data_IF_932169973010
#
_entry.id   IF_932169973010
#
_cell.length_a   1.000
_cell.length_b   1.000
_cell.length_c   1.000
_cell.angle_alpha   90.00
_cell.angle_beta   90.00
_cell.angle_gamma   90.00
#
_symmetry.space_group_name_H-M   'P 1'
#
loop_
_entity.id
_entity.type
_entity.pdbx_description
1 polymer ?
#
# COMPACT_ATOMS: atom_id res chain seq x y z
N UNK A 1 7.73 -0.17 -13.07
CA UNK A 1 7.29 0.87 -14.12
C UNK A 1 5.85 0.84 -13.18
N UNK A 2 5.35 -0.57 -13.59
CA UNK A 2 3.76 -1.08 -13.27
C UNK A 2 3.50 -0.86 -11.37
N UNK A 3 4.65 -1.58 -10.92
CA UNK A 3 4.15 -1.17 -9.74
C UNK A 3 4.06 0.23 -8.79
N UNK A 4 4.80 1.49 -9.51
CA UNK A 4 4.57 2.82 -9.37
C UNK A 4 3.20 3.16 -9.50
N UNK A 5 2.96 2.64 -10.56
CA UNK A 5 1.45 3.45 -11.37
C UNK A 5 0.41 2.48 -10.34
N UNK A 6 0.13 1.71 -10.05
CA UNK A 6 -0.57 0.66 -9.24
C UNK A 6 -0.42 1.38 -7.93
N UNK A 7 0.34 1.35 -7.09
CA UNK A 7 0.28 1.88 -6.23
C UNK A 7 0.27 3.26 -5.13
N UNK A 8 1.05 3.76 -6.13
CA UNK A 8 1.04 5.55 -6.13
C UNK A 8 0.11 6.58 -7.03
N UNK A 9 0.13 6.01 -8.20
CA UNK A 9 -0.53 6.59 -9.16
C UNK A 9 -2.14 6.54 -9.36
N UNK A 10 -2.14 5.61 -9.05
CA UNK A 10 -3.52 4.96 -9.03
C UNK A 10 -4.32 5.76 -7.86
N UNK A 11 -4.04 5.67 -6.65
CA UNK A 11 -4.85 6.43 -5.44
C UNK A 11 -4.63 7.09 -5.49
N UNK A 12 -3.67 8.11 -6.16
CA UNK A 12 -3.47 9.42 -6.12
C UNK A 12 -4.47 10.13 -6.84
N UNK A 13 -4.67 9.47 -8.29
CA UNK A 13 -5.27 9.71 -9.18
C UNK A 13 -7.37 9.74 -8.62
N UNK A 14 -7.37 8.72 -8.06
CA UNK A 14 -8.50 8.44 -7.04
C UNK A 14 -8.65 9.59 -6.14
N UNK A 15 -8.15 9.67 -5.70
CA UNK A 15 -7.63 10.93 -4.84
C UNK A 15 -8.50 12.43 -5.49
N UNK A 16 -7.72 12.60 -6.50
CA UNK A 16 -7.50 13.99 -7.21
C UNK A 16 -8.97 14.04 -7.83
N UNK A 17 -9.55 13.23 -8.42
CA UNK A 17 -11.08 12.79 -9.38
C UNK A 17 -11.58 13.32 -7.65
N UNK A 18 -11.89 12.52 -6.85
CA UNK A 18 -12.84 13.00 -6.32
C UNK A 18 -13.07 14.55 -5.03
N UNK A 19 -11.74 15.13 -5.51
CA UNK A 19 -11.01 16.22 -4.99
C UNK A 19 -11.98 17.22 -5.86
N UNK A 20 -11.66 17.40 -7.32
CA UNK A 20 -12.28 18.01 -8.43
C UNK A 20 -13.44 17.28 -8.16
N UNK A 21 -14.16 17.00 -8.21
CA UNK A 21 -16.05 16.51 -7.54
C UNK A 21 -16.10 17.59 -6.44
N UNK A 22 -15.50 17.48 -5.66
CA UNK A 22 -16.05 17.73 -4.50
C UNK A 22 -15.79 19.76 -5.00
N UNK A 23 -14.64 20.20 -5.89
CA UNK A 23 -14.58 21.50 -5.82
C UNK A 23 -15.71 21.93 -7.10
N UNK A 24 -16.09 21.31 -7.55
CA UNK A 24 -16.99 21.20 -9.09
C UNK A 24 -18.45 21.30 -8.66
N UNK A 25 -18.96 20.29 -7.36
CA UNK A 25 -19.66 20.03 -6.77
C UNK A 25 -20.33 21.15 -6.05
N UNK A 26 -19.85 22.11 -5.43
CA UNK A 26 -19.67 23.22 -4.39
C UNK A 26 -21.25 23.66 -5.20
N UNK A 27 -22.20 23.46 -4.13
CA UNK A 27 -23.86 24.13 -4.30
C UNK A 27 -24.45 22.86 -4.78
N UNK A 28 -23.88 21.56 -5.34
CA UNK A 28 -25.11 20.39 -5.82
C UNK A 28 -24.43 19.10 -4.79
N UNK A 29 -25.81 18.68 -4.00
CA UNK A 29 -25.38 17.73 -2.61
C UNK A 29 -24.82 16.65 -3.39
N UNK A 30 -25.05 15.93 -4.73
CA UNK A 30 -24.77 14.25 -5.38
C UNK A 30 -23.31 14.30 -5.70
N UNK A 31 -22.86 15.81 -6.66
CA UNK A 31 -21.34 15.39 -7.36
C UNK A 31 -20.51 15.70 -5.89
N UNK A 32 -21.02 16.88 -5.20
CA UNK A 32 -19.87 16.52 -3.93
C UNK A 32 -19.97 15.26 -3.11
N UNK A 33 -21.02 14.46 -3.26
CA UNK A 33 -21.18 13.51 -2.45
C UNK A 33 -20.12 12.35 -3.46
N UNK A 34 -20.67 12.32 -4.35
CA UNK A 34 -19.79 11.41 -5.46
C UNK A 34 -17.93 11.87 -5.13
N UNK A 35 -17.22 12.67 -4.67
CA UNK A 35 -16.39 13.53 -4.72
C UNK A 35 -15.54 12.65 -3.23
N UNK A 36 -16.03 13.12 -2.50
CA UNK A 36 -16.20 12.38 -0.77
C UNK A 36 -16.15 10.54 -1.35
N UNK A 37 -17.15 10.12 -1.50
CA UNK A 37 -16.83 8.59 -2.15
C UNK A 37 -15.60 8.16 -2.81
N UNK A 38 -15.23 9.45 -3.78
CA UNK A 38 -14.33 9.02 -4.50
C UNK A 38 -12.41 9.34 -3.22
N UNK A 39 -12.80 10.21 -2.59
CA UNK A 39 -11.81 10.28 -1.89
C UNK A 39 -11.20 9.38 -0.80
N UNK A 40 -13.02 8.64 -0.10
CA UNK A 40 -12.37 7.41 0.01
C UNK A 40 -11.97 6.04 -0.24
N UNK A 41 -12.31 6.17 -0.96
CA UNK A 41 -11.82 4.84 -2.12
C UNK A 41 -10.51 4.94 -2.68
N UNK A 42 -9.63 6.21 -2.88
CA UNK A 42 -8.36 6.41 -2.55
C UNK A 42 -7.50 6.24 -1.91
N UNK A 43 -7.84 6.56 -0.45
CA UNK A 43 -7.56 6.13 0.75
C UNK A 43 -7.62 4.98 1.21
N UNK A 44 -8.98 4.01 0.71
CA UNK A 44 -8.49 2.63 0.87
C UNK A 44 -7.53 1.84 -0.31
N UNK A 45 -7.48 2.08 -1.17
CA UNK A 45 -6.89 1.47 -2.61
C UNK A 45 -5.04 2.14 -1.87
N UNK A 46 -5.28 2.95 -1.48
CA UNK A 46 -3.52 3.44 -0.71
C UNK A 46 -3.39 2.98 0.42
N UNK A 47 -4.62 2.63 1.44
CA UNK A 47 -3.91 1.68 2.77
C UNK A 47 -3.86 0.05 1.94
N UNK A 48 -4.66 -0.29 1.13
CA UNK A 48 -4.47 -1.94 1.13
C UNK A 48 -2.70 -1.86 0.50
N UNK A 49 -2.59 -1.16 -0.41
CA UNK A 49 -1.08 -0.88 -1.24
C UNK A 49 -0.06 -0.89 0.23
N UNK A 50 -0.39 -0.05 1.37
CA UNK A 50 0.44 -0.33 2.52
C UNK A 50 0.54 -1.31 3.35
N UNK A 51 -0.61 -1.96 3.54
CA UNK A 51 -0.59 -3.63 3.89
C UNK A 51 0.36 -4.95 3.63
N UNK A 52 0.16 -5.02 1.89
CA UNK A 52 0.55 -5.21 0.98
C UNK A 52 2.09 -5.39 1.48
N UNK A 53 2.50 -4.14 1.18
CA UNK A 53 3.67 -3.96 1.73
C UNK A 53 4.58 -4.50 2.52
N UNK A 54 3.77 -4.31 3.93
CA UNK A 54 4.14 -4.64 5.43
C UNK A 54 4.37 -6.06 5.46
N UNK A 55 3.08 -6.74 5.03
CA UNK A 55 2.90 -7.93 4.74
C UNK A 55 4.14 -8.83 4.01
N UNK A 56 4.66 -8.65 3.22
CA UNK A 56 5.62 -8.84 2.11
C UNK A 56 7.04 -8.34 2.74
N UNK A 57 7.34 -7.14 3.37
CA UNK A 57 8.43 -7.01 4.08
C UNK A 57 8.32 -8.36 5.54
N UNK A 58 7.52 -8.79 6.29
CA UNK A 58 7.26 -9.43 7.17
C UNK A 58 7.72 -10.82 6.71
N UNK A 59 7.67 -11.55 5.44
CA UNK A 59 7.34 -12.50 5.24
C UNK A 59 9.10 -12.67 4.64
N UNK A 60 9.81 -11.85 4.42
CA UNK A 60 11.25 -11.98 4.07
C UNK A 60 12.31 -11.64 5.10
N UNK A 61 11.49 -11.00 6.30
CA UNK A 61 12.23 -11.38 7.75
C UNK A 61 12.28 -13.02 8.40
N UNK A 62 10.98 -13.19 7.64
CA UNK A 62 11.22 -15.07 8.25
C UNK A 62 11.60 -15.55 7.39
N UNK A 63 11.58 -15.25 6.55
CA UNK A 63 12.38 -16.13 5.24
C UNK A 63 14.42 -16.16 5.58
N UNK A 64 14.79 -14.85 5.93
CA UNK A 64 16.27 -14.44 6.51
C UNK A 64 16.45 -15.29 8.21
N UNK A 65 15.94 -15.71 8.77
CA UNK A 65 15.19 -15.65 9.69
C UNK A 65 15.37 -17.98 9.88
N UNK A 66 14.71 -17.69 8.79
CA UNK A 66 14.74 -19.54 8.88
C UNK A 66 15.89 -19.43 8.38
N UNK A 67 15.98 -18.82 7.38
CA UNK A 67 17.88 -19.18 6.60
C UNK A 67 19.05 -19.48 7.73
N UNK A 68 19.24 -18.42 8.03
CA UNK A 68 20.31 -18.41 9.60
C UNK A 68 19.92 -19.32 10.05
N UNK A 69 18.50 -20.33 10.96
CA UNK A 69 18.21 -21.27 11.86
C UNK A 69 18.71 -22.39 10.93
N UNK A 70 18.63 -22.58 9.99
CA UNK A 70 19.18 -23.35 9.06
C UNK A 70 21.34 -24.04 8.96
N UNK A 71 21.77 -22.46 8.99
CA UNK A 71 23.01 -21.89 8.77
C UNK A 71 23.44 -22.73 10.55
N UNK A 72 22.95 -22.28 11.46
CA UNK A 72 23.29 -23.05 12.67
C UNK A 72 23.06 -24.16 12.81
N UNK A 73 22.37 -24.68 12.90
CA UNK A 73 22.16 -26.46 12.89
C UNK A 73 22.90 -27.39 11.60
N UNK A 74 22.93 -26.23 10.67
CA UNK A 74 24.50 -27.13 10.18
C UNK A 74 26.10 -26.82 10.49
N UNK A 75 26.06 -25.75 10.69
CA UNK A 75 27.74 -25.04 11.00
C UNK A 75 27.98 -25.26 12.55
N UNK A 76 26.84 -25.40 13.60
CA UNK A 76 27.25 -25.16 14.84
C UNK A 76 27.32 -23.89 15.95
N UNK A 77 27.18 -22.38 14.63
CA UNK A 77 27.47 -21.11 14.97
C UNK A 77 26.80 -20.29 14.25
N UNK A 78 26.46 -19.25 14.17
CA UNK A 78 25.47 -17.73 14.09
C UNK A 78 26.46 -17.36 12.74
N UNK A 79 25.25 -17.36 11.26
CA UNK A 79 26.03 -16.54 10.40
C UNK A 79 26.52 -15.09 10.72
N UNK A 80 27.91 -14.93 10.69
CA UNK A 80 28.44 -13.15 11.00
C UNK A 80 29.41 -13.72 12.35
N UNK A 81 28.82 -14.79 12.95
CA UNK A 81 30.75 -14.84 13.73
C UNK A 81 31.52 -15.07 13.66
#
# INVERSE_FOLDING_TARGET
>A
MLLRITRVWLPLAIALAGAVAIVLGHGRTSLAGAGVGLLLIGVIVWMVNWMFRMSVESNRDRDQEEAAREYFDRHGHWPGE
#
